data_IF_044555794658
#
_entry.id   IF_044555794658
#
_cell.length_a   1.000
_cell.length_b   1.000
_cell.length_c   1.000
_cell.angle_alpha   90.00
_cell.angle_beta   90.00
_cell.angle_gamma   90.00
#
_symmetry.space_group_name_H-M   'P 1'
#
loop_
_entity.id
_entity.type
_entity.pdbx_description
1 polymer ?
#
# COMPACT_ATOMS: atom_id res chain seq x y z
N UNK A 1 5.29 8.21 -58.60
CA UNK A 1 6.01 7.35 -58.38
C UNK A 1 6.65 7.74 -57.44
N UNK A 2 6.04 7.52 -56.23
CA UNK A 2 6.72 7.81 -54.23
C UNK A 2 6.15 7.08 -53.65
N UNK A 3 7.23 6.94 -52.57
CA UNK A 3 7.03 6.40 -51.14
C UNK A 3 7.14 4.54 -51.31
N UNK A 4 8.16 3.91 -51.62
CA UNK A 4 8.43 2.44 -51.14
C UNK A 4 9.11 2.17 -50.19
N UNK A 5 9.85 3.42 -50.01
CA UNK A 5 11.00 3.43 -49.00
C UNK A 5 11.07 3.60 -47.46
N UNK A 6 9.79 4.18 -47.00
CA UNK A 6 9.39 4.76 -45.64
C UNK A 6 8.25 3.43 -45.14
N UNK A 7 7.78 2.83 -45.32
CA UNK A 7 7.36 1.53 -44.91
C UNK A 7 7.66 0.69 -44.46
N UNK A 8 9.35 -0.01 -44.68
CA UNK A 8 10.71 -0.57 -44.50
C UNK A 8 11.09 -0.40 -43.01
N UNK A 9 11.13 0.88 -42.91
CA UNK A 9 11.81 1.45 -41.44
C UNK A 9 10.99 1.79 -40.50
N UNK A 10 9.71 1.25 -40.58
CA UNK A 10 8.98 1.22 -38.96
C UNK A 10 8.61 0.09 -38.61
N UNK A 11 8.73 -0.88 -39.41
CA UNK A 11 8.21 -2.54 -38.95
C UNK A 11 9.70 -3.32 -38.02
N UNK A 12 10.70 -2.68 -38.43
CA UNK A 12 12.20 -2.78 -37.90
C UNK A 12 12.19 -2.04 -36.21
N UNK A 13 11.41 -1.19 -36.06
CA UNK A 13 11.31 -0.66 -34.68
C UNK A 13 10.42 -1.51 -33.93
N UNK A 14 8.85 -1.65 -34.32
CA UNK A 14 8.24 -2.22 -33.12
C UNK A 14 8.50 -3.68 -33.02
N UNK A 15 9.49 -4.33 -33.13
CA UNK A 15 9.93 -6.07 -32.62
C UNK A 15 10.77 -5.66 -31.56
N UNK A 16 11.51 -4.71 -31.19
CA UNK A 16 12.20 -4.69 -30.25
C UNK A 16 11.03 -4.76 -28.95
N UNK A 17 9.79 -4.01 -28.94
CA UNK A 17 9.77 -3.75 -27.55
C UNK A 17 8.33 -4.74 -27.15
N UNK A 18 8.18 -5.22 -28.21
CA UNK A 18 7.07 -6.50 -28.37
C UNK A 18 7.89 -7.66 -27.79
N UNK A 19 9.33 -8.08 -27.84
CA UNK A 19 9.89 -8.85 -27.93
C UNK A 19 10.05 -8.57 -26.65
N UNK A 20 10.28 -7.35 -26.19
CA UNK A 20 10.83 -7.26 -24.57
C UNK A 20 9.68 -7.36 -23.50
N UNK A 21 8.38 -6.66 -24.35
CA UNK A 21 7.45 -7.00 -23.24
C UNK A 21 6.71 -8.63 -23.40
N UNK A 22 7.07 -9.46 -24.41
CA UNK A 22 7.15 -10.55 -24.10
C UNK A 22 7.89 -11.67 -23.76
N UNK A 23 8.86 -10.95 -22.83
CA UNK A 23 9.97 -11.72 -22.52
C UNK A 23 10.12 -11.37 -21.15
N UNK A 24 9.66 -9.63 -20.48
CA UNK A 24 8.91 -9.93 -19.23
C UNK A 24 7.76 -10.87 -19.21
N UNK A 25 7.21 -10.72 -19.40
CA UNK A 25 5.48 -11.67 -19.01
C UNK A 25 6.40 -13.32 -18.84
N UNK A 26 6.66 -13.99 -19.97
CA UNK A 26 7.34 -14.85 -19.69
C UNK A 26 8.38 -15.61 -18.47
N UNK A 27 9.10 -14.48 -17.75
CA UNK A 27 9.82 -14.34 -16.80
C UNK A 27 8.77 -14.27 -15.39
N UNK A 28 8.39 -13.24 -15.56
CA UNK A 28 6.87 -13.16 -14.82
C UNK A 28 6.11 -14.53 -14.30
N UNK A 29 6.08 -15.36 -15.47
CA UNK A 29 4.93 -16.27 -15.50
C UNK A 29 6.03 -17.29 -14.63
N UNK A 30 7.21 -17.76 -15.27
CA UNK A 30 8.34 -18.59 -14.55
C UNK A 30 8.57 -18.26 -12.41
N UNK A 31 8.37 -16.87 -12.72
CA UNK A 31 8.84 -16.51 -10.95
C UNK A 31 7.56 -16.74 -10.33
N UNK A 32 6.20 -16.79 -10.66
CA UNK A 32 4.82 -16.99 -10.27
C UNK A 32 4.46 -18.68 -10.42
N UNK A 33 5.27 -19.17 -11.08
CA UNK A 33 4.94 -20.86 -11.04
C UNK A 33 5.76 -20.89 -10.36
N UNK A 34 7.15 -20.72 -9.84
CA UNK A 34 8.06 -21.26 -8.70
C UNK A 34 7.28 -20.80 -7.34
N UNK A 35 7.12 -19.41 -7.15
CA UNK A 35 6.23 -19.25 -6.00
C UNK A 35 5.56 -19.81 -5.92
N UNK A 36 4.21 -20.54 -7.09
CA UNK A 36 3.11 -21.36 -6.51
C UNK A 36 3.48 -22.49 -6.19
N UNK A 37 4.80 -23.48 -7.11
CA UNK A 37 5.27 -24.58 -6.70
C UNK A 37 5.95 -24.55 -5.48
N UNK A 38 6.73 -23.85 -4.61
CA UNK A 38 7.24 -23.74 -3.38
C UNK A 38 5.62 -23.48 -2.53
N UNK A 39 4.94 -22.66 -2.78
CA UNK A 39 3.65 -22.57 -1.82
C UNK A 39 3.07 -24.20 -2.00
N UNK A 40 2.86 -24.78 -3.02
CA UNK A 40 1.96 -26.23 -2.51
C UNK A 40 2.75 -27.14 -1.96
N UNK A 41 3.98 -26.95 -2.09
CA UNK A 41 5.11 -28.04 -1.24
C UNK A 41 4.63 -27.39 0.39
N UNK A 42 4.90 -26.01 0.47
CA UNK A 42 4.56 -26.20 1.94
C UNK A 42 3.32 -25.70 2.45
N UNK A 43 2.36 -25.84 2.12
CA UNK A 43 0.78 -25.39 1.95
C UNK A 43 0.47 -26.70 3.21
N UNK A 44 0.59 -28.31 2.92
CA UNK A 44 0.41 -29.21 4.30
C UNK A 44 1.13 -28.56 4.93
N UNK A 45 1.92 -28.19 5.42
CA UNK A 45 2.50 -27.56 6.80
C UNK A 45 2.47 -26.65 6.79
N UNK A 46 1.58 -25.51 6.58
CA UNK A 46 1.49 -24.24 7.03
C UNK A 46 1.12 -23.74 8.33
N UNK A 47 0.09 -24.87 8.96
CA UNK A 47 0.02 -24.16 10.70
C UNK A 47 1.52 -24.93 11.19
N UNK A 48 2.83 -25.59 11.12
CA UNK A 48 3.50 -26.15 11.59
C UNK A 48 4.58 -24.58 11.28
N UNK A 49 4.98 -24.26 10.22
CA UNK A 49 5.65 -23.14 9.84
C UNK A 49 5.11 -21.94 10.52
N UNK A 50 4.06 -21.79 10.83
CA UNK A 50 3.20 -20.59 11.75
C UNK A 50 3.46 -20.87 13.10
N UNK A 51 3.28 -21.88 13.70
CA UNK A 51 3.85 -21.81 14.77
C UNK A 51 5.17 -21.22 15.13
N UNK A 52 5.96 -22.32 14.16
CA UNK A 52 7.31 -21.76 14.32
C UNK A 52 7.92 -20.43 13.99
N UNK A 53 7.54 -19.76 13.32
CA UNK A 53 7.37 -18.56 12.96
C UNK A 53 7.04 -17.62 13.88
N UNK A 54 5.88 -17.68 14.09
CA UNK A 54 5.23 -17.02 14.91
C UNK A 54 5.59 -17.19 16.80
N UNK A 55 6.41 -17.82 17.18
CA UNK A 55 6.86 -18.20 18.27
C UNK A 55 8.17 -17.50 18.95
N UNK A 56 8.95 -17.22 17.61
CA UNK A 56 9.92 -16.62 18.51
C UNK A 56 9.73 -14.36 18.18
N UNK A 57 8.37 -14.27 17.20
CA UNK A 57 7.90 -12.81 17.02
C UNK A 57 7.37 -12.75 18.19
N UNK A 58 6.31 -13.83 19.06
CA UNK A 58 5.65 -13.25 20.43
C UNK A 58 6.36 -12.71 21.11
N UNK A 59 7.66 -13.37 21.25
CA UNK A 59 8.49 -12.94 22.28
C UNK A 59 8.83 -11.69 22.57
N UNK A 60 9.14 -11.13 21.28
CA UNK A 60 8.80 -9.27 21.16
C UNK A 60 7.91 -8.61 22.18
N UNK A 61 6.53 -9.37 22.40
CA UNK A 61 5.35 -8.59 22.89
C UNK A 61 5.84 -8.29 24.35
N UNK A 62 5.13 -7.16 25.28
CA UNK A 62 5.39 -7.43 26.41
C UNK A 62 4.43 -8.63 27.43
N UNK A 63 4.99 -9.32 28.45
CA UNK A 63 4.53 -9.91 29.37
C UNK A 63 3.37 -9.68 29.57
N UNK A 64 2.77 -10.62 29.36
CA UNK A 64 0.88 -11.06 29.97
C UNK A 64 0.05 -10.70 28.60
N UNK A 65 0.49 -9.92 27.02
CA UNK A 65 -0.68 -9.94 26.36
C UNK A 65 -0.66 -11.27 26.17
N UNK A 66 -2.32 -11.40 25.99
CA UNK A 66 -2.75 -12.50 24.96
C UNK A 66 -3.14 -11.84 23.82
N UNK A 67 -2.81 -12.64 22.49
CA UNK A 67 -2.87 -12.49 20.91
C UNK A 67 -4.67 -13.14 20.73
N UNK A 68 -5.41 -11.98 20.40
CA UNK A 68 -6.80 -12.13 20.25
C UNK A 68 -6.63 -12.24 18.97
N UNK A 69 -7.57 -13.05 18.19
CA UNK A 69 -8.07 -12.96 16.80
C UNK A 69 -9.42 -12.52 17.07
N UNK A 70 -9.85 -11.05 16.38
CA UNK A 70 -11.01 -10.51 15.85
C UNK A 70 -11.65 -10.80 14.96
N UNK A 71 -10.84 -11.80 13.96
CA UNK A 71 -11.74 -11.63 12.80
C UNK A 71 -11.91 -13.26 12.83
N UNK A 72 -13.18 -13.98 12.66
CA UNK A 72 -13.63 -15.09 12.50
C UNK A 72 -12.67 -16.63 12.00
N UNK A 73 -12.27 -15.52 10.36
CA UNK A 73 -11.31 -16.29 9.83
C UNK A 73 -9.69 -16.43 9.72
N UNK A 74 -9.47 -15.41 10.71
CA UNK A 74 -8.38 -14.92 11.21
C UNK A 74 -7.34 -16.30 11.43
N UNK A 75 -7.32 -17.13 12.38
CA UNK A 75 -7.24 -18.73 12.72
C UNK A 75 -6.90 -19.75 11.44
N UNK A 76 -7.78 -19.49 10.58
CA UNK A 76 -7.80 -20.43 9.41
C UNK A 76 -6.79 -20.13 8.14
N UNK A 77 -7.03 -18.39 7.73
CA UNK A 77 -6.50 -17.62 6.50
C UNK A 77 -5.36 -17.67 6.74
N UNK A 78 -4.43 -16.93 8.32
CA UNK A 78 -3.06 -16.66 8.44
C UNK A 78 -2.23 -17.66 8.71
N UNK A 79 -2.29 -19.04 8.67
CA UNK A 79 -0.94 -19.41 8.39
C UNK A 79 -0.82 -20.00 7.02
N UNK A 80 -1.88 -19.91 6.29
CA UNK A 80 -2.29 -20.07 4.47
C UNK A 80 -1.35 -18.44 4.28
N UNK A 81 -1.76 -17.53 4.58
CA UNK A 81 -1.24 -16.39 3.76
C UNK A 81 0.17 -16.29 4.32
N UNK A 82 0.70 -16.70 5.38
CA UNK A 82 2.10 -17.06 5.81
C UNK A 82 3.44 -17.63 5.28
N UNK A 83 2.47 -19.06 4.89
CA UNK A 83 3.36 -20.09 3.86
C UNK A 83 3.27 -19.51 2.53
N UNK A 84 2.56 -18.69 1.96
CA UNK A 84 2.56 -18.04 0.79
C UNK A 84 3.86 -17.16 0.69
N UNK A 85 3.82 -16.27 1.56
CA UNK A 85 4.87 -15.59 2.05
C UNK A 85 5.86 -15.84 1.95
N UNK A 86 6.16 -17.06 2.88
CA UNK A 86 7.09 -17.76 2.85
C UNK A 86 7.62 -18.75 1.79
N UNK A 87 7.20 -18.88 0.87
CA UNK A 87 7.74 -19.45 -0.48
C UNK A 87 7.84 -18.33 -1.03
N UNK A 88 7.83 -17.10 -1.17
CA UNK A 88 8.12 -16.04 -2.24
C UNK A 88 9.29 -15.86 -1.37
N UNK A 89 9.36 -15.71 -0.11
CA UNK A 89 10.84 -15.46 0.63
C UNK A 89 12.27 -16.18 0.04
N UNK A 90 11.40 -17.63 -0.10
CA UNK A 90 12.23 -18.79 -0.65
C UNK A 90 12.51 -18.42 -2.05
N UNK A 91 11.68 -18.35 -2.96
CA UNK A 91 12.13 -18.45 -4.08
C UNK A 91 12.62 -16.97 -4.34
N UNK A 92 13.12 -15.64 -3.59
CA UNK A 92 13.66 -14.63 -4.53
C UNK A 92 15.26 -14.95 -4.91
N UNK A 93 16.17 -15.80 -4.38
CA UNK A 93 16.95 -15.93 -5.46
C UNK A 93 16.56 -16.10 -6.87
N UNK A 94 16.01 -16.97 -7.22
CA UNK A 94 15.30 -17.15 -8.08
C UNK A 94 14.31 -15.97 -9.12
N UNK A 95 13.65 -15.34 -8.32
CA UNK A 95 12.83 -14.04 -8.55
C UNK A 95 13.65 -12.78 -8.78
N UNK A 96 14.76 -12.44 -8.45
CA UNK A 96 16.00 -11.42 -8.40
C UNK A 96 16.77 -12.24 -9.45
N UNK A 97 16.88 -13.80 -10.05
CA UNK A 97 17.74 -13.80 -11.39
C UNK A 97 16.69 -13.59 -12.30
N UNK A 98 15.45 -13.86 -12.20
CA UNK A 98 14.57 -13.52 -13.57
C UNK A 98 14.58 -11.84 -13.67
N UNK A 99 14.22 -11.34 -12.72
CA UNK A 99 14.41 -9.68 -12.49
C UNK A 99 15.93 -9.19 -13.03
N UNK A 100 17.12 -9.51 -12.76
CA UNK A 100 18.19 -8.85 -13.27
C UNK A 100 18.10 -9.70 -14.82
N UNK A 101 18.13 -11.09 -15.07
CA UNK A 101 18.30 -11.57 -16.07
C UNK A 101 17.48 -10.64 -17.15
N UNK A 102 16.49 -10.11 -16.70
CA UNK A 102 15.74 -9.38 -18.01
C UNK A 102 16.21 -7.66 -18.44
N UNK A 103 16.89 -7.31 -17.13
CA UNK A 103 17.70 -6.17 -17.37
C UNK A 103 19.02 -6.03 -17.97
N UNK A 104 19.44 -7.22 -17.35
CA UNK A 104 20.65 -7.56 -18.49
C UNK A 104 20.95 -7.49 -19.90
N UNK A 105 19.72 -8.13 -20.78
CA UNK A 105 20.16 -7.97 -22.28
C UNK A 105 21.12 -6.54 -22.46
N UNK A 106 20.40 -5.63 -21.80
CA UNK A 106 20.66 -3.90 -22.16
C UNK A 106 22.51 -4.02 -21.73
N UNK A 107 22.86 -5.24 -21.23
CA UNK A 107 24.30 -4.85 -20.45
C UNK A 107 25.17 -5.47 -20.76
N UNK A 108 25.35 -6.65 -21.25
CA UNK A 108 26.14 -7.44 -22.15
C UNK A 108 25.96 -8.43 -23.01
N UNK A 109 26.58 -8.37 -24.23
CA UNK A 109 26.44 -10.07 -25.25
C UNK A 109 27.80 -10.31 -24.45
N UNK A 110 28.97 -9.63 -23.98
CA UNK A 110 30.18 -10.11 -24.09
C UNK A 110 30.83 -10.46 -22.39
N UNK A 111 30.02 -10.41 -21.58
CA UNK A 111 30.36 -10.21 -19.95
C UNK A 111 29.21 -11.24 -19.10
N UNK A 112 28.78 -11.74 -19.76
CA UNK A 112 27.80 -13.12 -18.91
C UNK A 112 27.95 -13.26 -17.42
N UNK A 113 29.44 -13.34 -17.21
CA UNK A 113 30.10 -13.30 -15.89
C UNK A 113 29.94 -12.75 -14.83
N UNK A 114 29.54 -11.20 -14.92
CA UNK A 114 29.41 -10.27 -14.20
C UNK A 114 27.51 -10.56 -13.49
N UNK A 115 27.07 -11.20 -14.13
CA UNK A 115 25.69 -11.13 -13.84
C UNK A 115 25.43 -11.90 -12.25
N UNK A 116 26.00 -13.12 -12.37
CA UNK A 116 26.15 -14.25 -11.62
C UNK A 116 26.72 -13.55 -9.99
N UNK A 117 27.76 -12.71 -9.89
CA UNK A 117 27.94 -12.18 -8.66
C UNK A 117 27.13 -11.50 -8.16
N UNK A 118 26.03 -10.68 -8.81
CA UNK A 118 25.47 -9.55 -8.75
C UNK A 118 24.12 -10.19 -7.64
N UNK A 119 23.19 -11.65 -8.36
CA UNK A 119 22.44 -12.12 -8.11
C UNK A 119 22.72 -12.73 -6.93
N UNK A 120 24.04 -13.40 -7.01
CA UNK A 120 24.45 -13.60 -5.64
C UNK A 120 24.66 -12.64 -4.37
N UNK A 121 25.24 -11.09 -4.55
CA UNK A 121 24.97 -10.47 -3.48
C UNK A 121 23.65 -9.68 -3.49
N UNK A 122 22.85 -9.37 -4.67
CA UNK A 122 21.48 -8.75 -4.37
C UNK A 122 20.85 -9.97 -3.08
N UNK A 123 20.65 -11.54 -3.55
CA UNK A 123 20.00 -12.32 -2.63
C UNK A 123 20.48 -12.65 -1.21
N UNK A 124 21.75 -11.75 -0.72
CA UNK A 124 22.56 -12.19 0.00
C UNK A 124 21.92 -10.35 0.86
N UNK A 125 21.94 -9.49 0.08
CA UNK A 125 21.66 -8.41 0.82
C UNK A 125 19.87 -8.34 0.90
N UNK A 126 19.46 -9.10 0.19
CA UNK A 126 17.76 -8.92 0.53
C UNK A 126 17.78 -9.70 2.00
N UNK A 127 18.46 -10.68 2.13
CA UNK A 127 17.97 -11.33 3.21
C UNK A 127 18.83 -10.41 4.52
N UNK A 128 20.15 -10.03 4.35
CA UNK A 128 20.50 -8.84 5.40
C UNK A 128 19.26 -7.96 5.25
N UNK A 129 18.66 -7.61 4.50
CA UNK A 129 17.60 -6.21 4.74
C UNK A 129 16.42 -7.11 5.75
N UNK A 130 16.12 -8.59 5.06
CA UNK A 130 15.33 -8.85 6.67
C UNK A 130 15.95 -9.46 7.68
N UNK A 131 17.08 -9.59 7.97
CA UNK A 131 17.08 -10.16 9.56
C UNK A 131 17.39 -8.60 9.66
N UNK A 132 17.65 -7.29 9.41
CA UNK A 132 17.67 -6.00 9.56
C UNK A 132 16.65 -5.67 10.00
N UNK A 133 15.93 -6.01 9.38
CA UNK A 133 13.98 -5.60 10.07
C UNK A 133 13.69 -6.25 11.01
N UNK A 134 14.08 -7.52 11.11
CA UNK A 134 14.09 -8.31 12.62
C UNK A 134 14.82 -7.91 13.71
N UNK A 135 16.03 -7.67 13.79
CA UNK A 135 17.02 -7.32 14.18
C UNK A 135 17.25 -5.70 15.12
N UNK A 136 16.53 -4.98 14.44
CA UNK A 136 16.86 -3.88 14.27
C UNK A 136 15.69 -3.04 14.04
N UNK A 137 14.60 -2.83 13.44
CA UNK A 137 13.57 -1.73 13.26
C UNK A 137 12.28 -2.52 13.88
N UNK A 138 12.02 -4.22 14.07
CA UNK A 138 11.12 -4.19 14.43
C UNK A 138 11.11 -4.22 16.33
N UNK A 139 11.94 -4.24 17.06
CA UNK A 139 12.07 -3.86 18.42
C UNK A 139 12.07 -2.23 18.83
N UNK A 140 12.59 -1.40 17.87
CA UNK A 140 12.59 -0.04 17.57
C UNK A 140 11.30 0.41 17.65
N UNK A 141 10.25 0.14 16.29
CA UNK A 141 8.83 0.22 16.37
C UNK A 141 8.24 -0.11 17.61
N UNK A 142 8.31 -1.54 17.75
CA UNK A 142 7.73 -1.94 19.11
C UNK A 142 7.61 -1.31 20.48
N UNK A 143 9.08 -0.73 20.70
CA UNK A 143 9.59 -0.03 21.98
C UNK A 143 9.20 1.37 22.11
N UNK A 144 8.74 1.75 21.06
CA UNK A 144 7.25 3.13 20.23
C UNK A 144 6.18 2.68 20.53
N UNK A 145 5.42 1.89 20.03
CA UNK A 145 4.36 1.85 20.25
C UNK A 145 3.94 1.61 21.51
N UNK A 146 4.94 0.62 22.32
CA UNK A 146 4.63 0.36 23.96
C UNK A 146 4.71 1.48 24.61
N UNK A 147 5.76 2.65 24.07
CA UNK A 147 5.82 3.93 25.49
C UNK A 147 4.86 4.68 25.62
N UNK A 148 4.15 5.04 24.25
CA UNK A 148 3.17 5.71 24.19
C UNK A 148 1.66 5.14 24.90
N UNK A 149 1.52 3.86 25.52
CA UNK A 149 0.88 3.49 25.80
C UNK A 149 0.33 4.28 26.98
N UNK A 150 -0.52 5.05 27.52
CA UNK A 150 -1.25 5.54 28.71
C UNK A 150 -1.14 4.78 30.06
N UNK A 151 -1.23 4.93 31.42
CA UNK A 151 -1.25 3.79 32.06
C UNK A 151 -2.28 3.31 32.65
N UNK A 152 -2.12 2.16 32.78
CA UNK A 152 -3.60 1.68 32.79
C UNK A 152 -4.43 0.80 31.81
N UNK A 153 -4.11 0.95 30.50
CA UNK A 153 -4.47 0.37 29.00
C UNK A 153 -3.40 -0.61 28.76
N UNK A 154 -4.35 -2.05 28.58
CA UNK A 154 -3.45 -2.81 28.26
C UNK A 154 -3.84 -3.61 26.72
N UNK A 155 -2.44 -3.50 26.17
CA UNK A 155 -2.44 -3.69 24.93
C UNK A 155 -2.69 -5.13 24.24
N UNK A 156 -3.90 -4.98 23.90
CA UNK A 156 -4.01 -6.87 23.12
C UNK A 156 -3.89 -6.46 21.43
N UNK A 157 -2.52 -7.51 21.17
CA UNK A 157 -2.45 -7.01 19.73
C UNK A 157 -3.21 -8.11 19.15
N UNK A 158 -4.13 -8.21 17.62
CA UNK A 158 -4.50 -8.91 16.80
C UNK A 158 -3.06 -9.65 16.32
N UNK A 159 -3.73 -10.74 16.52
CA UNK A 159 -2.22 -11.73 15.42
C UNK A 159 -2.12 -11.46 13.58
N UNK A 160 -3.16 -11.68 13.35
CA UNK A 160 -3.18 -11.93 11.51
C UNK A 160 -2.89 -10.17 11.18
N UNK A 161 -3.12 -8.95 12.16
CA UNK A 161 -2.82 -7.41 11.95
C UNK A 161 -0.97 -7.43 11.97
N UNK A 162 -0.73 -8.33 13.33
CA UNK A 162 0.85 -8.26 13.46
C UNK A 162 1.38 -8.87 12.62
N UNK A 163 1.03 -10.33 12.14
CA UNK A 163 1.94 -10.89 11.12
C UNK A 163 1.78 -10.47 9.80
N UNK A 164 0.96 -9.04 9.60
CA UNK A 164 0.64 -8.41 8.43
C UNK A 164 1.58 -7.37 8.30
N UNK A 165 1.67 -6.95 9.70
CA UNK A 165 2.58 -5.76 9.53
C UNK A 165 4.57 -6.04 9.33
N UNK A 166 4.20 -7.37 10.20
CA UNK A 166 5.88 -7.72 10.08
C UNK A 166 5.78 -8.25 8.67
N UNK A 167 5.22 -8.95 8.16
CA UNK A 167 5.76 -9.66 6.79
C UNK A 167 5.94 -8.29 5.59
N UNK A 168 4.84 -7.26 6.04
CA UNK A 168 5.21 -6.20 5.34
C UNK A 168 6.16 -5.85 5.42
N UNK A 169 6.62 -5.11 6.50
CA UNK A 169 7.75 -4.89 7.17
C UNK A 169 9.50 -5.71 6.23
N UNK A 170 9.21 -7.00 6.64
CA UNK A 170 9.88 -7.84 6.07
C UNK A 170 10.47 -7.70 4.31
N UNK A 171 9.16 -7.41 4.09
CA UNK A 171 9.19 -7.15 2.13
C UNK A 171 9.82 -5.77 2.12
N UNK A 172 9.14 -5.20 2.67
CA UNK A 172 9.67 -3.63 2.49
C UNK A 172 11.21 -3.14 2.49
N UNK A 173 11.67 -3.97 3.54
CA UNK A 173 13.08 -3.98 3.70
C UNK A 173 13.83 -4.69 3.15
N UNK A 174 13.50 -5.84 3.04
CA UNK A 174 14.33 -6.71 1.38
C UNK A 174 14.44 -6.23 0.52
N UNK A 175 13.88 -5.19 -0.24
CA UNK A 175 13.17 -4.74 -1.18
C UNK A 175 13.71 -3.12 -0.75
N UNK A 176 14.11 -2.36 -0.15
CA UNK A 176 14.75 -1.18 0.10
C UNK A 176 16.42 -1.47 0.50
N UNK A 177 16.72 -2.90 0.67
CA UNK A 177 18.33 -3.06 0.48
C UNK A 177 18.73 -3.74 -0.89
N UNK A 178 17.79 -4.02 -1.77
CA UNK A 178 17.88 -3.58 -3.43
C UNK A 178 18.47 -2.29 -3.94
N UNK A 179 18.01 -1.22 -3.35
CA UNK A 179 18.19 -0.05 -3.60
C UNK A 179 19.65 0.27 -3.91
N UNK A 180 20.68 -0.32 -3.01
CA UNK A 180 22.26 0.05 -3.40
C UNK A 180 22.67 -0.76 -4.67
N UNK A 181 22.44 -1.64 -4.90
CA UNK A 181 22.11 -2.61 -6.05
C UNK A 181 21.92 -2.05 -6.88
N UNK A 182 20.64 -2.01 -7.54
CA UNK A 182 19.93 -0.86 -8.28
C UNK A 182 20.53 0.19 -8.59
N UNK A 183 21.15 1.19 -8.03
CA UNK A 183 21.47 2.36 -7.89
C UNK A 183 23.27 2.24 -8.83
N UNK A 184 24.06 1.18 -7.95
CA UNK A 184 25.29 0.68 -8.43
C UNK A 184 24.79 0.12 -10.12
N UNK A 185 24.14 -0.56 -10.47
CA UNK A 185 23.54 -0.83 -12.10
C UNK A 185 23.42 0.12 -12.78
N UNK A 186 22.66 1.10 -12.73
CA UNK A 186 22.47 2.59 -13.10
C UNK A 186 23.13 2.99 -13.48
N UNK A 187 24.27 3.36 -12.35
CA UNK A 187 25.35 4.53 -13.00
C UNK A 187 26.60 2.83 -13.65
N UNK A 188 26.53 2.42 -13.24
CA UNK A 188 27.42 1.06 -14.26
C UNK A 188 26.92 1.77 -15.88
N UNK A 189 25.76 1.30 -15.65
CA UNK A 189 25.09 1.34 -17.50
C UNK A 189 25.23 2.70 -17.82
N UNK A 190 25.67 3.52 -16.95
CA UNK A 190 25.72 5.07 -17.79
C UNK A 190 24.46 5.71 -17.78
N UNK A 191 23.12 4.96 -17.29
CA UNK A 191 22.19 5.55 -17.45
C UNK A 191 21.80 7.15 -16.78
N UNK A 192 22.73 7.04 -15.64
CA UNK A 192 22.75 8.35 -14.20
C UNK A 192 23.98 8.39 -14.51
N UNK A 193 24.22 9.58 -13.65
CA UNK A 193 26.06 9.75 -12.38
C UNK A 193 25.55 9.66 -11.73
N UNK A 194 26.64 9.30 -10.44
CA UNK A 194 26.36 9.91 -8.91
C UNK A 194 26.19 11.67 -8.68
N UNK A 195 26.36 12.00 -9.59
CA UNK A 195 26.28 13.56 -9.27
C UNK A 195 24.78 13.93 -10.03
N UNK A 196 23.87 13.02 -10.64
CA UNK A 196 23.01 13.54 -11.00
C UNK A 196 22.14 12.50 -9.40
N UNK A 197 22.51 11.39 -9.17
CA UNK A 197 21.93 11.28 -8.22
C UNK A 197 21.68 11.61 -6.96
N UNK A 198 22.72 12.76 -6.12
CA UNK A 198 22.81 12.99 -5.13
C UNK A 198 21.64 14.56 -5.40
N UNK A 199 21.79 15.27 -6.59
CA UNK A 199 20.68 16.47 -6.74
C UNK A 199 19.35 15.65 -6.25
N UNK A 200 19.18 14.94 -6.82
CA UNK A 200 17.67 13.41 -6.55
C UNK A 200 17.69 12.98 -5.15
N UNK A 201 18.41 13.48 -4.21
CA UNK A 201 18.28 12.94 -2.53
C UNK A 201 17.08 13.59 -2.10
N UNK A 202 16.43 14.78 -2.85
CA UNK A 202 14.85 15.00 -1.99
C UNK A 202 14.00 14.02 -2.41
N UNK A 203 13.57 13.88 -3.34
CA UNK A 203 12.73 13.11 -4.09
C UNK A 203 12.92 11.53 -3.56
N UNK A 204 14.31 10.76 -2.84
CA UNK A 204 14.39 9.67 -2.44
C UNK A 204 13.99 10.09 -0.77
N UNK A 205 14.51 10.79 -0.44
CA UNK A 205 13.64 11.16 1.02
C UNK A 205 12.74 11.48 1.23
N UNK A 206 11.75 12.32 0.25
CA UNK A 206 10.31 11.86 0.20
C UNK A 206 9.58 9.95 -0.26
N UNK A 207 10.26 10.01 -0.96
CA UNK A 207 10.12 8.41 -1.21
C UNK A 207 10.34 7.48 0.41
N UNK A 208 11.08 8.01 0.94
CA UNK A 208 11.38 6.74 1.99
C UNK A 208 10.33 6.95 3.39
N UNK A 209 10.06 8.49 3.15
CA UNK A 209 8.92 9.26 4.15
C UNK A 209 7.80 8.51 3.54
N UNK A 210 7.50 8.61 2.16
CA UNK A 210 6.16 7.64 1.55
C UNK A 210 6.27 6.10 2.18
N UNK A 211 7.08 4.98 2.02
CA UNK A 211 7.13 4.17 2.31
C UNK A 211 6.66 3.52 3.83
N UNK A 212 7.82 4.95 4.79
CA UNK A 212 7.58 4.72 6.06
C UNK A 212 6.34 5.17 6.66
N UNK A 213 5.28 5.89 5.92
CA UNK A 213 3.94 6.36 5.77
C UNK A 213 2.91 4.98 5.65
N UNK A 214 3.38 3.83 4.93
CA UNK A 214 2.71 2.87 3.97
C UNK A 214 2.76 2.05 5.39
N UNK A 215 4.24 2.16 5.93
CA UNK A 215 4.37 0.88 6.70
C UNK A 215 4.07 1.11 8.17
N UNK A 216 4.28 2.06 8.57
CA UNK A 216 4.05 2.36 10.06
C UNK A 216 2.08 3.11 9.77
N UNK A 217 1.52 2.70 11.41
CA UNK A 217 0.77 3.99 10.78
C UNK A 217 0.90 5.12 11.22
N UNK A 218 -0.10 6.56 10.81
CA UNK A 218 -0.10 8.07 11.15
C UNK A 218 0.88 8.18 12.19
N UNK A 219 2.15 8.15 12.27
CA UNK A 219 3.39 8.21 13.62
C UNK A 219 4.50 8.79 12.88
N UNK A 220 4.94 9.84 13.32
CA UNK A 220 6.09 10.63 12.90
C UNK A 220 7.45 10.33 13.24
N UNK A 221 7.59 9.69 14.28
CA UNK A 221 8.58 8.97 15.23
C UNK A 221 8.87 7.83 14.51
N UNK A 222 7.80 6.71 14.39
CA UNK A 222 8.65 5.71 14.07
C UNK A 222 8.28 5.72 12.17
N UNK A 223 7.30 6.62 11.70
CA UNK A 223 8.00 6.71 10.10
C UNK A 223 9.44 7.57 10.31
N UNK A 224 10.07 8.40 10.78
CA UNK A 224 11.23 8.97 10.59
C UNK A 224 11.93 8.10 10.28
N UNK A 225 12.43 6.84 11.76
CA UNK A 225 12.83 5.62 12.41
C UNK A 225 13.17 4.61 11.21
N UNK A 226 12.37 4.63 10.46
CA UNK A 226 11.82 3.64 9.10
C UNK A 226 12.96 4.36 8.15
N UNK A 227 12.57 5.57 8.12
CA UNK A 227 12.99 6.52 6.47
C UNK A 227 14.17 7.10 7.01
N UNK A 228 15.04 7.23 8.25
CA UNK A 228 16.62 7.10 8.31
C UNK A 228 17.56 5.88 7.68
N UNK A 229 17.18 4.43 7.70
CA UNK A 229 17.93 3.75 7.10
C UNK A 229 17.76 3.04 5.50
N UNK A 230 16.16 3.26 4.86
CA UNK A 230 15.84 3.80 3.45
C UNK A 230 17.28 4.63 2.97
N UNK A 231 16.93 6.08 3.36
CA UNK A 231 18.05 7.25 2.93
C UNK A 231 19.76 6.65 3.33
N UNK A 232 19.40 5.70 4.16
CA UNK A 232 21.69 5.53 4.50
C UNK A 232 21.75 4.05 3.68
N UNK A 233 20.59 3.41 3.23
CA UNK A 233 21.36 2.30 2.49
C UNK A 233 21.38 3.12 0.56
N UNK A 234 20.71 4.29 0.51
CA UNK A 234 20.61 5.12 -0.65
C UNK A 234 22.19 6.01 -1.62
N UNK A 235 22.46 6.17 0.10
CA UNK A 235 23.59 6.98 0.34
C UNK A 235 24.72 5.92 0.05
N UNK A 236 24.79 4.33 0.76
CA UNK A 236 25.83 3.69 0.44
C UNK A 236 25.69 3.10 -0.97
N UNK A 237 24.53 2.83 -1.52
CA UNK A 237 24.79 3.23 -3.06
C UNK A 237 25.17 3.90 -3.85
N UNK A 238 25.13 4.93 -3.53
CA UNK A 238 25.98 6.08 -4.35
C UNK A 238 27.39 6.39 -3.85
N UNK A 239 27.82 5.92 -2.92
CA UNK A 239 29.20 5.97 -2.15
C UNK A 239 29.89 4.42 -2.96
N UNK A 240 29.19 3.51 -3.00
CA UNK A 240 29.48 2.26 -3.74
C UNK A 240 29.66 2.40 -5.44
N UNK A 241 28.62 3.16 -6.44
CA UNK A 241 28.77 3.39 -7.49
C UNK A 241 30.07 4.59 -7.79
N UNK A 242 30.19 5.70 -6.56
CA UNK A 242 31.43 6.39 -6.99
C UNK A 242 32.91 5.63 -6.73
N UNK A 243 32.70 4.30 -5.78
CA UNK A 243 34.36 3.81 -5.53
C UNK A 243 34.63 2.76 -6.69
N UNK A 244 33.45 2.22 -7.08
CA UNK A 244 33.59 0.93 -8.63
C UNK A 244 33.30 1.44 -9.48
N UNK A 245 32.56 2.49 -9.88
CA UNK A 245 32.08 2.80 -11.47
C UNK A 245 33.40 3.36 -11.82
N UNK A 246 34.39 4.43 -11.13
CA UNK A 246 35.65 5.17 -11.84
C UNK A 246 36.69 3.55 -11.83
N UNK A 247 36.71 2.33 -11.59
CA UNK A 247 37.26 1.98 -12.15
C UNK A 247 37.19 1.14 -13.45
N UNK A 248 35.91 0.90 -13.52
CA UNK A 248 35.40 -0.05 -14.45
C UNK A 248 34.62 0.65 -15.88
N UNK A 249 34.88 2.29 -15.68
CA UNK A 249 34.92 3.04 -16.79
C UNK A 249 36.01 3.30 -17.18
N UNK A 250 37.25 3.51 -16.41
CA UNK A 250 38.04 3.60 -16.93
C UNK A 250 38.46 2.26 -17.70
N UNK A 251 38.22 1.33 -17.36
CA UNK A 251 38.38 -0.28 -18.11
C UNK A 251 38.08 -0.25 -19.71
N UNK A 252 36.95 0.05 -19.56
CA UNK A 252 35.71 0.61 -20.91
C UNK A 252 36.98 2.10 -21.90
N UNK A 253 36.70 2.62 -21.10
CA UNK A 253 37.80 3.75 -22.09
C UNK A 253 39.17 3.41 -22.83
N UNK A 254 40.13 2.13 -21.68
CA UNK A 254 41.05 1.77 -21.81
C UNK A 254 40.50 0.67 -23.40
N UNK A 255 39.94 -0.15 -23.44
CA UNK A 255 39.37 -1.21 -24.33
C UNK A 255 38.55 -1.19 -25.28
N UNK A 256 37.92 0.76 -25.83
CA UNK A 256 37.46 1.53 -26.52
C UNK A 256 38.24 2.24 -27.74
N UNK A 257 39.84 2.50 -26.78
CA UNK A 257 40.46 3.41 -27.57
C UNK A 257 40.91 3.25 -29.00
N UNK A 258 40.76 1.97 -29.62
CA UNK A 258 41.06 1.34 -30.83
C UNK A 258 39.75 1.41 -31.85
N UNK A 259 38.62 1.99 -31.50
CA UNK A 259 37.65 2.37 -32.53
C UNK A 259 36.87 3.49 -32.64
N UNK A 260 37.87 4.96 -32.33
CA UNK A 260 37.00 5.89 -32.82
C UNK A 260 36.83 6.74 -34.23
N UNK A 261 35.86 6.39 -34.69
CA UNK A 261 34.83 7.45 -35.16
C UNK A 261 33.38 6.84 -35.78
N UNK A 262 32.55 7.93 -35.65
CA UNK A 262 31.11 8.17 -35.76
C UNK A 262 29.82 6.84 -35.55
N UNK A 263 29.19 7.68 -34.46
CA UNK A 263 27.81 7.41 -34.59
C UNK A 263 27.58 8.26 -33.28
N UNK A 264 26.45 8.90 -33.51
CA UNK A 264 25.60 10.10 -32.51
C UNK A 264 24.88 9.17 -31.22
N UNK A 265 25.03 9.40 -30.16
CA UNK A 265 24.79 8.96 -29.14
C UNK A 265 22.76 9.31 -28.89
N UNK A 266 22.30 8.26 -29.18
CA UNK A 266 21.04 8.24 -28.49
C UNK A 266 20.75 6.44 -29.18
N UNK A 267 20.06 5.66 -28.07
CA UNK A 267 19.35 4.40 -27.91
C UNK A 267 18.50 3.64 -26.35
N UNK A 268 19.96 4.22 -25.87
CA UNK A 268 19.53 3.11 -24.66
C UNK A 268 19.12 3.42 -23.60
N UNK A 269 18.35 4.98 -23.22
CA UNK A 269 17.68 5.88 -22.72
C UNK A 269 15.82 5.12 -22.35
N UNK A 270 15.40 4.52 -23.57
CA UNK A 270 13.92 4.07 -23.36
C UNK A 270 13.29 3.21 -22.54
N UNK A 271 14.45 2.39 -22.09
CA UNK A 271 13.86 1.09 -21.32
C UNK A 271 13.72 0.84 -20.31
N UNK A 272 14.87 1.61 -19.24
CA UNK A 272 15.02 1.61 -17.97
C UNK A 272 14.04 3.00 -17.41
N UNK A 273 13.03 3.86 -17.82
CA UNK A 273 12.48 5.02 -17.36
C UNK A 273 11.25 4.21 -17.39
N UNK A 274 10.59 2.70 -17.28
CA UNK A 274 9.59 2.66 -17.75
C UNK A 274 9.12 1.89 -15.64
N UNK A 275 10.46 1.46 -15.46
CA UNK A 275 10.43 0.64 -13.98
C UNK A 275 10.35 2.09 -12.89
N UNK A 276 11.20 3.12 -13.00
CA UNK A 276 11.23 3.71 -11.62
C UNK A 276 9.81 4.93 -11.79
N UNK A 277 9.17 4.48 -12.67
CA UNK A 277 7.52 5.43 -12.89
C UNK A 277 6.57 5.23 -11.75
N UNK A 278 6.34 4.48 -11.32
CA UNK A 278 5.39 4.15 -10.05
C UNK A 278 5.43 4.73 -8.72
N UNK A 279 6.09 5.66 -8.36
CA UNK A 279 6.24 5.95 -7.11
C UNK A 279 6.73 7.95 -7.38
N UNK A 280 5.71 8.30 -8.23
CA UNK A 280 6.40 9.96 -8.64
C UNK A 280 5.55 10.29 -9.50
N UNK A 281 4.27 10.74 -9.40
CA UNK A 281 3.61 11.21 -10.29
C UNK A 281 2.76 11.94 -9.77
N UNK A 282 2.99 13.15 -8.58
CA UNK A 282 2.80 14.75 -8.29
C UNK A 282 3.45 15.50 -8.84
N UNK A 283 3.00 16.60 -9.70
CA UNK A 283 3.71 17.61 -10.61
C UNK A 283 4.08 17.39 -12.01
N UNK A 284 2.78 18.27 -12.73
CA UNK A 284 2.55 18.23 -14.27
C UNK A 284 4.17 18.46 -15.16
N UNK A 285 3.92 17.81 -16.24
CA UNK A 285 4.92 18.90 -17.16
C UNK A 285 4.27 18.57 -18.59
N UNK A 286 4.25 19.87 -19.09
CA UNK A 286 3.86 20.20 -20.89
C UNK A 286 4.06 18.58 -21.34
N UNK A 287 2.59 18.40 -21.74
CA UNK A 287 2.32 17.25 -22.82
C UNK A 287 0.91 16.24 -22.42
N UNK A 288 -0.16 17.44 -22.18
CA UNK A 288 -1.47 16.90 -22.72
C UNK A 288 -1.88 17.44 -23.73
N UNK A 289 -2.10 16.35 -24.71
CA UNK A 289 -2.85 16.39 -26.05
C UNK A 289 -4.46 16.51 -26.07
N UNK A 290 -5.03 17.64 -26.43
CA UNK A 290 -6.33 17.89 -25.94
C UNK A 290 -7.24 16.22 -26.01
N UNK A 291 -8.08 16.40 -24.85
CA UNK A 291 -9.32 15.87 -25.07
C UNK A 291 -10.30 16.19 -26.01
N UNK A 292 -10.53 14.68 -27.10
CA UNK A 292 -11.67 14.86 -28.07
C UNK A 292 -12.67 15.78 -27.47
N UNK A 293 -12.73 17.47 -26.89
CA UNK A 293 -13.31 17.98 -26.32
C UNK A 293 -13.33 19.34 -26.03
N UNK A 294 -11.46 19.64 -26.17
CA UNK A 294 -11.17 20.61 -25.85
C UNK A 294 -11.57 22.06 -26.92
N UNK A 295 -12.29 23.24 -26.16
CA UNK A 295 -13.21 24.15 -27.05
C UNK A 295 -11.96 24.98 -27.65
N UNK A 296 -10.91 24.77 -28.40
CA UNK A 296 -10.08 25.37 -29.49
C UNK A 296 -11.04 25.97 -29.88
N UNK A 297 -10.25 27.86 -30.32
CA UNK A 297 -11.21 28.73 -30.61
C UNK A 297 -11.24 28.26 -32.24
N UNK A 298 -10.55 27.40 -32.84
CA UNK A 298 -10.68 27.24 -34.36
C UNK A 298 -11.55 25.98 -34.87
N UNK A 299 -11.90 25.45 -33.48
CA UNK A 299 -13.31 24.24 -33.80
C UNK A 299 -14.63 24.86 -34.10
N UNK A 300 -15.30 24.41 -35.47
CA UNK A 300 -16.79 25.06 -36.01
C UNK A 300 -17.46 24.37 -34.95
N UNK A 301 -17.26 23.39 -34.65
CA UNK A 301 -18.04 22.14 -34.30
C UNK A 301 -18.72 22.91 -33.00
N UNK A 302 -18.27 23.75 -32.35
CA UNK A 302 -19.11 24.12 -31.04
C UNK A 302 -19.44 25.34 -31.17
N UNK A 303 -20.60 25.31 -31.52
CA UNK A 303 -21.70 26.52 -30.79
C UNK A 303 -22.49 26.41 -29.57
N UNK A 304 -22.23 27.11 -28.40
CA UNK A 304 -22.98 26.67 -27.36
C UNK A 304 -24.75 26.75 -27.79
N UNK A 305 -25.28 26.09 -27.48
CA UNK A 305 -27.06 26.38 -27.86
C UNK A 305 -27.46 27.00 -26.65
N UNK A 306 -28.29 28.51 -27.33
CA UNK A 306 -28.80 29.16 -26.49
C UNK A 306 -29.45 28.93 -25.50
N UNK A 307 -30.40 27.95 -25.93
CA UNK A 307 -31.54 26.67 -24.93
C UNK A 307 -31.33 26.36 -24.04
N UNK A 308 -29.78 25.65 -24.22
CA UNK A 308 -29.76 25.40 -22.80
C UNK A 308 -29.77 25.64 -21.65
N UNK A 309 -29.75 26.28 -21.21
CA UNK A 309 -29.55 27.09 -19.83
C UNK A 309 -30.68 27.94 -19.89
N UNK A 310 -32.05 27.45 -19.60
CA UNK A 310 -33.32 28.32 -19.74
C UNK A 310 -33.76 27.92 -18.22
N UNK A 311 -33.46 29.39 -17.12
CA UNK A 311 -33.87 29.58 -15.79
C UNK A 311 -35.44 28.69 -15.59
N UNK A 312 -35.65 27.59 -14.92
CA UNK A 312 -36.47 27.37 -14.57
C UNK A 312 -37.87 28.00 -14.70
N UNK A 313 -39.08 28.36 -14.90
CA UNK A 313 -40.32 28.80 -14.18
C UNK A 313 -40.52 28.55 -13.07
N UNK A 314 -41.20 29.57 -12.45
CA UNK A 314 -41.27 28.96 -10.64
C UNK A 314 -42.28 28.06 -10.88
N UNK A 315 -43.12 27.74 -11.58
CA UNK A 315 -44.14 26.56 -11.80
C UNK A 315 -42.68 24.98 -11.64
N UNK A 316 -42.27 25.21 -12.78
CA UNK A 316 -41.55 23.65 -12.68
C UNK A 316 -40.89 23.92 -11.49
N UNK A 317 -40.18 24.85 -10.76
CA UNK A 317 -39.07 24.85 -9.58
C UNK A 317 -39.41 24.12 -8.83
N UNK A 318 -41.20 24.77 -8.24
CA UNK A 318 -41.88 24.34 -7.45
C UNK A 318 -42.22 22.78 -7.79
N UNK A 319 -42.39 22.32 -8.55
CA UNK A 319 -42.69 20.89 -9.32
C UNK A 319 -41.23 20.15 -8.85
N UNK A 320 -40.46 20.63 -9.27
CA UNK A 320 -38.93 19.77 -8.89
C UNK A 320 -38.81 19.80 -7.27
N UNK A 321 -38.63 20.72 -6.24
CA UNK A 321 -38.88 20.75 -4.99
C UNK A 321 -39.75 19.91 -4.58
N UNK A 322 -41.40 19.34 -4.81
CA UNK A 322 -41.60 18.50 -4.86
C UNK A 322 -41.60 17.32 -4.89
N UNK A 323 -40.66 16.76 -5.99
CA UNK A 323 -40.25 15.75 -6.51
C UNK A 323 -39.17 15.34 -5.68
N UNK A 324 -38.13 16.27 -5.26
CA UNK A 324 -37.04 16.19 -3.96
C UNK A 324 -37.55 15.87 -3.10
N UNK A 325 -38.65 16.39 -2.37
CA UNK A 325 -39.34 16.12 -1.58
C UNK A 325 -39.43 14.75 -1.17
N UNK A 326 -40.24 14.28 -1.95
CA UNK A 326 -41.29 13.11 -2.32
C UNK A 326 -39.92 11.94 -2.67
N UNK A 327 -39.36 12.27 -3.08
CA UNK A 327 -37.40 10.99 -3.15
C UNK A 327 -36.81 11.45 -1.66
N UNK A 328 -37.02 12.37 -1.10
CA UNK A 328 -36.37 12.09 0.71
C UNK A 328 -36.93 11.44 1.64
N UNK A 329 -38.74 11.74 1.16
CA UNK A 329 -39.32 11.07 1.82
C UNK A 329 -39.32 9.29 1.74
N UNK A 330 -38.57 8.64 0.81
CA UNK A 330 -38.61 7.76 0.17
C UNK A 330 -37.22 7.44 0.21
N UNK A 331 -36.20 7.90 0.69
CA UNK A 331 -35.08 7.52 1.41
C UNK A 331 -35.28 7.36 3.02
N UNK A 332 -36.21 8.48 3.33
CA UNK A 332 -36.29 8.33 5.22
C UNK A 332 -37.18 7.01 5.30
N UNK A 333 -37.84 6.86 4.32
CA UNK A 333 -38.47 4.77 4.47
C UNK A 333 -37.56 3.97 4.20
N UNK A 334 -36.55 4.13 3.68
CA UNK A 334 -35.59 3.37 3.28
C UNK A 334 -34.83 3.60 4.08
N UNK A 335 -33.91 3.57 5.42
CA UNK A 335 -33.35 3.68 6.52
C UNK A 335 -33.74 2.59 7.58
N UNK A 336 -35.55 2.61 7.24
CA UNK A 336 -35.86 1.51 8.16
C UNK A 336 -35.97 0.05 8.24
N UNK A 337 -35.19 0.04 6.92
CA UNK A 337 -35.39 -1.68 6.43
C UNK A 337 -34.16 -2.29 6.51
N UNK A 338 -33.22 -2.02 7.40
CA UNK A 338 -31.65 -2.56 8.42
C UNK A 338 -31.87 -2.78 9.49
N UNK A 339 -33.18 -2.73 10.72
CA UNK A 339 -33.57 -3.31 11.24
C UNK A 339 -33.61 -4.90 11.71
N UNK A 340 -32.58 -5.95 12.29
CA UNK A 340 -32.73 -6.74 12.31
C UNK A 340 -34.34 -7.21 13.07
N UNK A 341 -34.82 -8.24 12.95
CA UNK A 341 -36.17 -8.30 14.03
C UNK A 341 -36.02 -8.24 15.45
N UNK A 342 -35.00 -8.50 15.73
CA UNK A 342 -34.45 -8.93 17.39
C UNK A 342 -34.17 -7.22 17.87
N UNK A 343 -34.02 -6.33 17.48
CA UNK A 343 -33.60 -4.98 17.51
C UNK A 343 -34.76 -3.97 17.69
N UNK A 344 -35.84 -4.20 16.95
CA UNK A 344 -37.08 -3.97 16.76
C UNK A 344 -37.74 -3.89 18.00
N UNK A 345 -38.05 -5.30 18.18
CA UNK A 345 -38.62 -6.00 19.75
C UNK A 345 -37.72 -5.60 20.71
N UNK A 346 -36.67 -5.63 21.01
CA UNK A 346 -35.50 -4.59 21.69
C UNK A 346 -36.48 -3.49 21.93
N UNK A 347 -36.38 -2.40 21.14
CA UNK A 347 -36.60 -1.09 21.04
C UNK A 347 -37.88 -1.07 21.74
N UNK A 348 -38.96 -1.69 21.50
CA UNK A 348 -40.64 -1.93 21.87
C UNK A 348 -40.62 -2.44 23.30
N UNK A 349 -39.67 -3.07 23.59
CA UNK A 349 -39.59 -3.74 25.05
C UNK A 349 -39.57 -2.50 25.71
N UNK A 350 -38.17 -1.50 25.45
CA UNK A 350 -37.45 -0.55 26.52
C UNK A 350 -38.82 1.03 26.16
N UNK A 351 -39.23 0.74 24.97
CA UNK A 351 -40.08 1.84 25.03
C UNK A 351 -41.53 1.65 25.99
N UNK A 352 -41.99 0.45 26.35
CA UNK A 352 -42.93 -0.05 27.09
C UNK A 352 -42.20 -0.11 28.85
N UNK A 353 -41.23 0.10 29.11
CA UNK A 353 -40.61 0.08 30.17
C UNK A 353 -40.39 2.01 30.58
N UNK A 354 -40.20 2.39 29.69
CA UNK A 354 -39.98 4.12 29.93
C UNK A 354 -41.56 4.43 30.29
N UNK A 355 -42.89 4.08 29.43
CA UNK A 355 -44.60 4.00 29.46
C UNK A 355 -44.52 3.82 31.12
N UNK A 356 -44.03 2.90 31.56
CA UNK A 356 -44.44 2.54 32.95
C UNK A 356 -43.50 3.03 34.21
N UNK A 357 -42.29 3.46 33.98
CA UNK A 357 -41.63 4.76 34.34
C UNK A 357 -42.38 5.57 34.67
N UNK A 358 -43.40 6.59 33.48
CA UNK A 358 -44.08 7.26 33.82
C UNK A 358 -45.18 7.08 34.43
N UNK A 359 -45.79 6.41 34.61
CA UNK A 359 -47.29 5.78 35.40
C UNK A 359 -46.40 5.45 36.61
N UNK A 360 -45.50 5.06 37.11
CA UNK A 360 -45.11 4.57 38.55
C UNK A 360 -44.63 6.24 39.25
N UNK A 361 -43.67 6.76 38.33
CA UNK A 361 -43.23 8.29 38.42
C UNK A 361 -44.63 9.06 39.49
N UNK A 362 -45.69 8.97 38.53
CA UNK A 362 -47.07 9.53 38.59
C UNK A 362 -48.27 9.14 39.96
N UNK A 363 -47.42 7.54 39.70
CA UNK A 363 -48.20 7.00 41.24
C UNK A 363 -47.55 7.13 42.22
N UNK A 364 -46.77 7.64 42.12
CA UNK A 364 -45.61 8.33 43.64
C UNK A 364 -44.94 7.09 44.12
N UNK A 365 -44.43 6.29 42.93
CA UNK A 365 -43.92 4.33 43.28
C UNK A 365 -42.79 4.46 42.87
N UNK A 366 -41.53 5.64 43.72
CA UNK A 366 -40.39 6.17 43.17
C UNK A 366 -39.46 4.79 42.75
N UNK A 367 -39.10 3.78 43.85
CA UNK A 367 -38.18 2.64 43.74
C UNK A 367 -38.52 1.53 42.92
N UNK A 368 -39.73 1.99 42.24
CA UNK A 368 -40.45 1.07 41.10
C UNK A 368 -39.45 1.48 40.01
N UNK A 369 -39.69 2.83 39.73
CA UNK A 369 -39.53 3.51 38.84
C UNK A 369 -37.84 3.71 38.71
N UNK A 370 -37.42 3.53 39.30
CA UNK A 370 -35.54 3.56 39.54
C UNK A 370 -35.11 1.79 39.21
N UNK A 371 -36.03 1.25 39.79
CA UNK A 371 -35.45 -0.06 39.63
C UNK A 371 -35.65 -0.36 37.65
N UNK A 372 -36.68 0.38 37.39
CA UNK A 372 -36.88 0.01 35.62
C UNK A 372 -35.90 0.76 34.96
N UNK A 373 -35.56 2.22 35.80
CA UNK A 373 -34.38 3.10 34.58
C UNK A 373 -32.72 1.71 34.60
N UNK A 374 -32.52 1.72 35.76
CA UNK A 374 -31.50 0.69 35.48
C UNK A 374 -31.36 0.02 34.77
N UNK A 375 -32.56 -0.99 34.42
CA UNK A 375 -32.62 -2.08 33.66
C UNK A 375 -32.88 -1.22 32.18
N UNK A 376 -33.28 0.32 31.84
CA UNK A 376 -32.93 0.59 30.39
C UNK A 376 -31.81 1.41 30.23
N UNK A 377 -31.01 1.75 31.51
CA UNK A 377 -29.82 2.23 31.11
C UNK A 377 -28.65 0.89 30.79
N UNK A 378 -29.27 -0.25 30.99
CA UNK A 378 -28.27 -1.69 30.40
C UNK A 378 -28.78 -2.12 28.74
N UNK A 379 -30.25 -2.07 28.75
CA UNK A 379 -30.89 -2.69 27.69
C UNK A 379 -31.24 -1.91 26.25
N UNK A 380 -30.69 0.15 26.70
CA UNK A 380 -31.38 1.04 25.79
C UNK A 380 -30.79 0.76 24.86
N UNK A 381 -30.77 1.84 23.57
CA UNK A 381 -30.17 2.65 23.07
C UNK A 381 -29.51 4.29 23.03
N UNK A 382 -28.69 4.76 22.54
CA UNK A 382 -28.10 5.88 23.32
C UNK A 382 -28.78 6.79 23.36
N UNK A 383 -30.03 7.42 22.59
CA UNK A 383 -30.97 8.03 23.11
C UNK A 383 -31.70 7.84 24.24
N UNK A 384 -32.32 6.50 24.39
CA UNK A 384 -33.40 5.48 25.36
C UNK A 384 -32.23 5.69 26.92
N UNK A 385 -31.27 5.60 26.82
CA UNK A 385 -29.94 5.62 27.78
C UNK A 385 -29.74 7.57 28.47
N UNK A 386 -30.08 8.16 27.85
CA UNK A 386 -29.59 9.76 28.25
C UNK A 386 -31.32 9.74 28.48
N UNK A 387 -32.37 9.50 27.72
CA UNK A 387 -33.96 10.04 28.47
C UNK A 387 -33.36 9.59 29.83
N UNK A 388 -33.13 8.11 30.06
CA UNK A 388 -33.16 7.26 31.80
C UNK A 388 -31.86 7.76 32.39
N UNK A 389 -30.89 8.40 32.63
CA UNK A 389 -30.03 9.12 33.07
C UNK A 389 -30.66 10.35 33.41
N UNK A 390 -31.11 11.33 32.58
CA UNK A 390 -32.19 12.90 33.07
C UNK A 390 -32.76 12.07 34.03
N UNK A 391 -33.39 11.65 34.15
CA UNK A 391 -34.79 11.04 35.09
C UNK A 391 -34.49 10.52 36.03
N UNK A 392 -33.49 9.78 36.20
CA UNK A 392 -32.78 9.23 37.54
C UNK A 392 -32.34 10.10 38.29
N UNK A 393 -31.63 11.37 37.41
CA UNK A 393 -30.87 12.81 37.86
C UNK A 393 -32.54 13.63 38.56
N UNK A 394 -33.24 13.93 37.95
CA UNK A 394 -34.63 14.30 38.82
C UNK A 394 -34.83 13.72 39.73
N UNK A 395 -34.85 12.51 39.47
CA UNK A 395 -35.70 11.50 41.11
C UNK A 395 -34.62 11.38 42.36
N UNK A 396 -33.21 11.97 42.09
CA UNK A 396 -32.41 11.84 43.11
C UNK A 396 -32.35 13.23 43.51
N UNK A 397 -32.75 14.20 43.16
CA UNK A 397 -32.79 15.39 42.76
C UNK A 397 -33.77 16.20 44.26
N UNK A 398 -35.40 14.90 43.99
CA UNK A 398 -36.28 15.47 44.86
C UNK A 398 -36.61 14.58 46.17
#
# INVERSE_FOLDING_TARGET
MTNQNDQASESFKEQPFVSHLLELRDRLLRAVAVVAALFLCLFPFANDIYIWVATPLMAHLPAGTSMIATEVASPFLTPFKLSLVAAFFLSIPFTLYQMWAFIAPGLYAHEKRLVLPLVASSTVLFYIGMLFAYYVVFPLVFAFLTSTVPDGVTVATDIAKYLDFILTLFFAFGMAFEVPIATFILVWMGVTTPQKLVEKRPYIIVGAFLLGMLLTPPDVISQTLLALPMWLLFEAGVVAARLFGRRLQQGRQAAGGEKSNNAPDSAAGAAAAAAAGAAAASGNPAGFTAFDGDPSPENEAWKPDPERYVPLTEEEMEAELDTIEAEEAAWDDGEQEGESASDANADARVERKLREVQQLRDAGAVAGARKLLYEILSEGNVDQVNVARNILQQLDAD
#
